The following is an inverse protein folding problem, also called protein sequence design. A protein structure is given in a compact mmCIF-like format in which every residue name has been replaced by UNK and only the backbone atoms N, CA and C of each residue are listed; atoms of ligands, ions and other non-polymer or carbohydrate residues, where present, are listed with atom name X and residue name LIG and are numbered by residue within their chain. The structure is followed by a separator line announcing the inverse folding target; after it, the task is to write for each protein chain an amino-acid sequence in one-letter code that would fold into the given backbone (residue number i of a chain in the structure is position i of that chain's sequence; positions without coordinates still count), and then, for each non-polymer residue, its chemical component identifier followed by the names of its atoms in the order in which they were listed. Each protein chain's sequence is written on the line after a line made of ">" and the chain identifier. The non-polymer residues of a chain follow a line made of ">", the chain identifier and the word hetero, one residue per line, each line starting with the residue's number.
data_IF_867263118103
#
_entry.id   IF_867263118103
#
_cell.length_a   1.000
_cell.length_b   1.000
_cell.length_c   1.000
_cell.angle_alpha   90.00
_cell.angle_beta   90.00
_cell.angle_gamma   90.00
#
_symmetry.space_group_name_H-M   'P 1'
#
loop_
_entity.id
_entity.type
_entity.pdbx_description
1 polymer ?
#
# COMPACT_ATOMS: atom_id res chain seq x y z
N UNK A 1 1.84 -1.16 1.03
CA UNK A 1 1.29 0.21 1.78
C UNK A 1 1.51 0.22 3.13
N UNK A 2 1.75 0.96 3.71
CA UNK A 2 2.11 1.11 5.34
C UNK A 2 1.85 2.26 5.67
N UNK A 3 1.53 2.30 6.94
CA UNK A 3 0.92 3.95 7.77
C UNK A 3 2.28 4.47 8.17
N UNK A 4 1.87 6.07 7.57
CA UNK A 4 3.42 6.86 8.33
C UNK A 4 3.27 7.34 9.62
N UNK A 5 2.27 6.89 10.51
CA UNK A 5 2.32 6.76 11.73
C UNK A 5 2.98 5.97 12.64
N UNK A 6 3.55 6.24 13.40
CA UNK A 6 3.95 5.64 15.02
C UNK A 6 3.17 4.41 15.14
N UNK A 7 3.30 3.52 15.35
CA UNK A 7 2.46 2.20 15.87
C UNK A 7 0.89 2.33 14.99
N UNK A 8 1.13 3.11 14.10
CA UNK A 8 -0.19 3.01 12.86
C UNK A 8 -1.53 3.59 13.42
N UNK A 9 -2.63 3.54 12.15
CA UNK A 9 -3.77 4.22 12.59
C UNK A 9 -4.58 3.59 11.83
N UNK A 10 -4.52 2.09 11.12
CA UNK A 10 -5.60 1.29 10.27
C UNK A 10 -5.91 1.51 9.17
N UNK A 11 -5.12 2.67 8.67
CA UNK A 11 -5.21 2.64 7.08
C UNK A 11 -4.71 1.35 6.16
N UNK A 12 -3.46 0.86 6.56
CA UNK A 12 -3.07 -0.47 5.66
C UNK A 12 -4.10 -1.57 6.07
N UNK A 13 -4.56 -1.60 7.33
CA UNK A 13 -5.24 -2.85 7.53
C UNK A 13 -6.75 -2.64 6.85
N UNK A 14 -7.35 -1.40 6.59
CA UNK A 14 -8.54 -1.12 5.65
C UNK A 14 -8.02 -1.43 3.90
N UNK A 15 -7.13 -0.75 3.98
CA UNK A 15 -6.65 -1.05 2.44
C UNK A 15 -6.40 -2.75 1.88
N UNK A 16 -6.01 -3.12 3.03
CA UNK A 16 -6.22 -4.88 2.75
C UNK A 16 -7.64 -5.37 2.38
N UNK A 17 -8.32 -5.15 3.55
CA UNK A 17 -9.93 -5.35 3.00
C UNK A 17 -10.50 -4.68 1.78
N UNK A 18 -9.81 -3.55 1.31
CA UNK A 18 -10.67 -3.58 0.13
C UNK A 18 -9.67 -3.42 -1.25
N UNK A 19 -8.42 -4.43 -1.10
CA UNK A 19 -7.16 -4.26 -2.19
C UNK A 19 -7.61 -4.53 -3.70
N UNK A 20 -9.05 -5.66 -3.75
CA UNK A 20 -9.81 -5.62 -5.35
C UNK A 20 -10.25 -4.51 -5.88
N UNK A 21 -11.30 -3.66 -4.94
CA UNK A 21 -11.60 -1.74 -5.06
C UNK A 21 -10.45 -1.14 -5.37
N UNK A 22 -9.10 -1.46 -5.03
CA UNK A 22 -7.85 -0.38 -5.22
C UNK A 22 -7.25 -0.94 -6.77
N UNK A 23 -7.52 -2.33 -6.83
CA UNK A 23 -6.79 -2.86 -8.09
C UNK A 23 -7.28 -2.30 -9.10
N UNK A 24 -8.72 -2.15 -9.01
CA UNK A 24 -9.65 -2.07 -9.80
C UNK A 24 -9.40 -0.20 -10.44
N UNK A 25 -9.74 0.13 -9.20
CA UNK A 25 -9.61 2.01 -9.72
C UNK A 25 -8.29 2.21 -10.19
N UNK A 26 -7.31 1.79 -9.66
CA UNK A 26 -5.88 2.05 -9.98
C UNK A 26 -5.46 1.64 -11.92
N UNK A 27 -6.34 0.56 -12.07
CA UNK A 27 -6.66 0.24 -13.79
C UNK A 27 -7.16 1.18 -14.17
N UNK A 28 -8.54 1.62 -14.03
CA UNK A 28 -9.07 2.73 -14.48
C UNK A 28 -8.49 3.38 -14.63
N UNK A 29 -7.68 4.45 -13.34
CA UNK A 29 -6.74 5.21 -13.61
C UNK A 29 -5.28 5.13 -14.92
N UNK A 30 -4.63 4.15 -14.86
CA UNK A 30 -4.24 3.57 -15.58
C UNK A 30 -4.63 4.01 -17.53
N UNK A 31 -5.94 2.61 -17.60
CA UNK A 31 -6.42 3.35 -18.95
C UNK A 31 -7.12 4.71 -19.36
N UNK A 32 -7.49 5.29 -18.49
CA UNK A 32 -8.20 6.33 -19.01
C UNK A 32 -7.09 7.75 -18.75
N UNK A 33 -5.71 7.30 -18.93
CA UNK A 33 -4.88 8.26 -18.30
C UNK A 33 -4.63 8.02 -20.11
N UNK A 34 -4.44 9.45 -21.27
CA UNK A 34 -4.28 9.58 -22.11
C UNK A 34 -2.66 9.77 -22.88
N UNK A 35 -1.74 9.50 -21.78
CA UNK A 35 -0.42 9.30 -21.96
C UNK A 35 0.22 8.27 -22.42
N UNK A 36 1.23 7.53 -23.02
CA UNK A 36 1.66 6.63 -23.57
C UNK A 36 3.09 5.96 -22.83
N UNK A 37 4.14 6.51 -22.40
CA UNK A 37 4.90 6.44 -21.77
C UNK A 37 4.83 6.24 -20.12
N UNK A 38 3.93 7.07 -19.49
CA UNK A 38 3.33 7.21 -18.56
C UNK A 38 3.88 8.43 -17.60
N UNK A 39 3.24 9.41 -16.97
CA UNK A 39 3.14 10.37 -16.65
C UNK A 39 2.57 10.64 -15.27
N UNK A 40 3.15 12.00 -14.70
CA UNK A 40 2.45 12.13 -13.15
C UNK A 40 1.70 12.21 -12.80
N UNK A 41 0.69 11.93 -13.63
CA UNK A 41 -0.95 11.63 -13.48
C UNK A 41 -1.30 10.40 -12.97
N UNK A 42 -0.35 8.76 -13.47
CA UNK A 42 -0.59 7.85 -13.74
C UNK A 42 0.18 6.59 -12.63
N UNK A 43 1.25 6.96 -13.77
CA UNK A 43 2.45 5.75 -13.16
C UNK A 43 3.51 6.93 -12.13
N UNK A 44 4.36 8.05 -12.30
CA UNK A 44 4.87 8.58 -11.76
C UNK A 44 4.85 8.86 -10.44
N UNK A 45 5.74 8.84 -8.72
CA UNK A 45 5.46 9.97 -8.11
C UNK A 45 6.43 11.00 -7.54
N UNK A 46 6.36 11.75 -7.03
CA UNK A 46 6.77 12.96 -6.63
C UNK A 46 7.82 13.03 -5.74
N UNK A 47 7.74 11.68 -4.91
CA UNK A 47 8.71 11.01 -4.31
C UNK A 47 9.12 10.14 -4.21
N UNK A 48 9.64 9.64 -5.52
CA UNK A 48 10.57 8.69 -6.25
C UNK A 48 11.75 8.91 -6.31
N UNK A 49 12.66 8.01 -5.51
CA UNK A 49 14.30 8.62 -5.44
C UNK A 49 14.97 8.25 -5.81
N UNK A 50 14.47 7.46 -7.24
CA UNK A 50 15.55 7.26 -8.21
C UNK A 50 15.15 7.62 -9.82
N UNK A 51 14.35 9.05 -9.29
CA UNK A 51 13.64 9.97 -10.42
C UNK A 51 12.93 9.66 -11.28
N UNK A 52 11.94 8.37 -11.03
CA UNK A 52 10.83 7.50 -12.00
C UNK A 52 11.85 6.80 -13.14
N UNK A 53 12.77 5.88 -13.14
CA UNK A 53 12.84 5.01 -14.25
C UNK A 53 13.73 4.04 -13.19
N UNK A 54 13.66 2.65 -13.83
CA UNK A 54 12.86 2.54 -15.12
C UNK A 54 11.18 2.75 -14.44
N UNK A 55 10.26 3.49 -15.45
CA UNK A 55 8.60 2.80 -16.02
C UNK A 55 8.65 2.70 -16.85
N UNK A 56 7.22 2.02 -17.01
CA UNK A 56 7.14 1.65 -18.23
C UNK A 56 5.22 1.62 -17.65
N UNK A 57 4.57 1.93 -18.70
CA UNK A 57 3.03 1.69 -18.27
C UNK A 57 2.16 0.49 -18.79
N UNK A 58 2.45 0.18 -20.30
CA UNK A 58 2.40 -0.94 -21.03
C UNK A 58 2.63 -2.23 -20.06
N UNK A 59 3.40 -2.21 -19.45
CA UNK A 59 3.56 -3.45 -18.55
C UNK A 59 3.03 -3.37 -16.87
N UNK A 60 2.88 -2.06 -16.40
CA UNK A 60 1.79 -1.76 -15.49
C UNK A 60 0.44 -2.40 -15.49
N UNK A 61 0.01 -2.13 -16.70
CA UNK A 61 -1.45 -2.29 -17.63
C UNK A 61 -1.41 -4.16 -17.47
N UNK A 62 0.12 -4.62 -17.83
CA UNK A 62 -0.36 -5.90 -18.02
C UNK A 62 -0.27 -6.38 -16.78
N UNK A 63 0.38 -6.31 -15.92
CA UNK A 63 0.46 -6.76 -14.64
C UNK A 63 -0.52 -6.81 -13.50
N UNK A 64 -1.24 -5.75 -13.84
CA UNK A 64 -2.37 -5.62 -12.95
C UNK A 64 -3.67 -5.96 -13.62
N UNK A 65 -3.49 -5.84 -14.47
CA UNK A 65 -4.42 -7.03 -15.07
C UNK A 65 -4.81 -8.22 -15.17
N UNK A 66 -3.15 -8.84 -14.71
CA UNK A 66 -2.83 -10.49 -14.55
C UNK A 66 -3.08 -10.60 -13.02
N UNK A 67 -3.09 -9.60 -12.10
CA UNK A 67 -3.22 -9.97 -10.36
C UNK A 67 -4.87 -10.14 -10.86
N UNK A 68 -5.65 -9.12 -11.25
CA UNK A 68 -6.68 -8.99 -10.93
C UNK A 68 -7.79 -10.28 -12.43
N UNK A 69 -6.95 -11.17 -12.94
CA UNK A 69 -7.53 -12.13 -13.21
C UNK A 69 -7.17 -13.23 -12.66
N UNK A 70 -6.47 -13.42 -11.56
CA UNK A 70 -5.85 -14.52 -10.66
C UNK A 70 -7.04 -14.50 -9.76
N UNK A 71 -7.67 -15.07 -9.86
CA UNK A 71 -9.08 -14.95 -8.84
C UNK A 71 -8.36 -15.60 -7.41
N UNK A 72 -8.40 -14.84 -6.24
CA UNK A 72 -7.96 -14.78 -5.16
C UNK A 72 -8.60 -16.38 -4.14
N UNK A 73 -8.14 -17.50 -3.94
CA UNK A 73 -8.61 -17.95 -3.15
C UNK A 73 -8.26 -17.55 -1.82
N UNK A 74 -9.44 -16.67 -1.36
CA UNK A 74 -9.05 -16.72 0.71
C UNK A 74 -10.14 -16.97 1.54
N UNK A 75 -10.87 -17.80 1.63
CA UNK A 75 -11.22 -18.23 3.44
C UNK A 75 -9.92 -17.62 4.02
N UNK A 76 -10.22 -16.27 4.63
CA UNK A 76 -9.79 -15.39 5.33
C UNK A 76 -9.82 -15.87 6.75
N UNK A 77 -11.01 -17.22 7.32
CA UNK A 77 -11.91 -17.34 8.67
C UNK A 77 -10.72 -17.59 9.71
N UNK A 78 -9.18 -18.33 9.58
CA UNK A 78 -7.81 -18.91 10.26
C UNK A 78 -7.36 -17.97 11.65
N UNK A 79 -7.40 -16.36 10.72
CA UNK A 79 -6.33 -15.43 12.15
C UNK A 79 -7.39 -15.07 13.03
N UNK A 80 -7.73 -15.92 14.01
CA UNK A 80 -8.02 -15.63 15.70
C UNK A 80 -7.76 -14.16 15.68
N UNK A 81 -8.33 -13.69 16.26
CA UNK A 81 -7.83 -12.50 17.14
C UNK A 81 -6.82 -13.16 18.25
N UNK A 82 -5.49 -12.76 18.38
CA UNK A 82 -4.94 -13.17 19.74
C UNK A 82 -4.86 -12.11 20.25
N UNK A 83 -5.11 -11.82 21.54
CA UNK A 83 -5.14 -10.42 22.44
C UNK A 83 -4.11 -9.67 22.76
N UNK A 84 -4.76 -8.29 23.06
CA UNK A 84 -3.61 -7.25 23.29
C UNK A 84 -2.39 -7.68 23.32
N UNK A 85 -0.65 -6.42 22.81
CA UNK A 85 0.31 -6.35 22.47
C UNK A 85 0.48 -5.56 24.16
N UNK A 86 0.78 -6.28 25.37
CA UNK A 86 1.02 -5.31 26.62
C UNK A 86 2.61 -4.94 26.50
N UNK A 87 3.39 -4.48 25.43
CA UNK A 87 4.37 -3.63 25.72
C UNK A 87 4.52 -2.43 26.04
N UNK A 88 3.68 -2.13 26.84
CA UNK A 88 3.98 -0.28 27.26
C UNK A 88 5.17 -0.35 27.68
N UNK A 89 6.15 -0.09 27.39
CA UNK A 89 7.50 0.28 27.79
C UNK A 89 7.59 1.05 28.86
N UNK A 90 8.12 0.13 30.49
CA UNK A 90 8.34 0.79 31.77
C UNK A 90 8.55 2.23 31.59
N UNK A 91 8.09 3.30 32.48
CA UNK A 91 8.21 4.41 32.35
C UNK A 91 10.14 4.71 32.69
N UNK A 92 10.91 4.72 31.93
CA UNK A 92 12.04 5.22 32.25
C UNK A 92 11.74 7.17 32.85
N UNK A 93 12.04 6.46 34.40
CA UNK A 93 12.25 7.89 35.08
C UNK A 93 14.03 8.53 34.88
N UNK A 94 13.48 9.96 33.83
CA UNK A 94 14.37 10.46 33.14
C UNK A 94 15.47 11.72 34.33
N UNK A 95 16.35 10.74 34.66
CA UNK A 95 17.24 12.17 35.99
C UNK A 95 16.74 13.45 34.95
N UNK A 96 16.69 14.42 35.80
CA UNK A 96 17.07 15.78 35.81
C UNK A 96 18.24 16.12 36.14
N UNK A 97 19.29 16.43 35.20
CA UNK A 97 20.80 16.84 35.13
C UNK A 97 20.77 18.01 34.93
N UNK A 98 21.14 19.17 35.98
CA UNK A 98 21.64 20.70 35.97
C UNK A 98 22.39 20.70 34.79
#
# INVERSE_FOLDING_TARGET
>A
IYDGFEGGIGISEKLYELVENLFEATLQLLTNCECQEGCPSCIQSPKCGNGNVPLDKKAALLILSRIQSLKRPLAFTDISDSPEDKTTPPNVDVPNNT
#
